data_IF_156042161503
#
_entry.id   IF_156042161503
#
_cell.length_a   1.000
_cell.length_b   1.000
_cell.length_c   1.000
_cell.angle_alpha   90.00
_cell.angle_beta   90.00
_cell.angle_gamma   90.00
#
_symmetry.space_group_name_H-M   'P 1'
#
loop_
_entity.id
_entity.type
_entity.pdbx_description
1 polymer ?
#
# COMPACT_ATOMS: atom_id res chain seq x y z
N UNK A 1 47.16 -22.84 -7.39
CA UNK A 1 47.52 -23.01 -6.28
C UNK A 1 47.57 -21.63 -5.36
N UNK A 2 47.12 -21.14 -4.48
CA UNK A 2 47.59 -19.88 -3.68
C UNK A 2 46.90 -18.38 -4.19
N UNK A 3 45.96 -18.25 -3.81
CA UNK A 3 44.97 -18.02 -2.35
C UNK A 3 45.58 -16.25 -2.09
N UNK A 4 44.25 -15.71 -2.20
CA UNK A 4 43.89 -14.70 -1.31
C UNK A 4 44.82 -13.33 -0.45
N UNK A 5 44.91 -12.30 -1.48
CA UNK A 5 45.00 -11.00 -0.63
C UNK A 5 43.56 -10.94 0.28
N UNK A 6 43.76 -11.18 1.39
CA UNK A 6 44.47 -9.94 2.41
C UNK A 6 43.84 -8.59 2.51
N UNK A 7 43.66 -8.49 3.79
CA UNK A 7 42.73 -6.67 4.16
C UNK A 7 41.58 -6.65 3.75
N UNK A 8 40.67 -5.70 4.42
CA UNK A 8 41.00 -5.31 5.91
C UNK A 8 39.20 -4.88 6.35
N UNK A 9 39.42 -5.34 7.40
CA UNK A 9 39.15 -4.50 9.17
C UNK A 9 37.92 -4.10 9.43
N UNK A 10 37.38 -4.74 10.62
CA UNK A 10 36.67 -3.92 11.73
C UNK A 10 34.94 -4.18 11.38
N UNK A 11 34.70 -5.36 11.82
CA UNK A 11 33.48 -5.39 11.88
C UNK A 11 33.29 -5.24 13.38
N UNK A 12 32.17 -3.77 13.72
CA UNK A 12 32.11 -3.80 15.11
C UNK A 12 31.16 -4.49 15.41
N UNK A 13 31.44 -5.25 16.93
CA UNK A 13 30.53 -5.82 17.85
C UNK A 13 29.51 -5.04 18.42
N UNK A 14 28.38 -5.83 18.85
CA UNK A 14 27.61 -5.88 19.94
C UNK A 14 25.87 -6.69 19.27
N UNK A 15 26.42 -7.93 19.73
CA UNK A 15 25.24 -8.95 20.35
C UNK A 15 25.63 -8.74 21.38
N UNK A 16 24.00 -8.86 22.15
CA UNK A 16 23.41 -9.76 23.27
C UNK A 16 22.95 -8.35 23.91
N UNK A 17 22.11 -8.35 24.21
CA UNK A 17 21.36 -8.40 25.61
C UNK A 17 19.78 -8.33 25.72
N UNK A 18 18.56 -9.75 26.14
CA UNK A 18 18.50 -10.19 27.32
C UNK A 18 17.26 -10.78 26.78
N UNK A 19 17.34 -12.42 27.42
CA UNK A 19 16.66 -13.32 27.75
C UNK A 19 16.32 -13.35 29.22
N UNK A 20 15.12 -13.04 29.59
CA UNK A 20 14.09 -14.01 30.32
C UNK A 20 13.42 -13.47 31.20
N UNK A 21 12.52 -14.13 31.93
CA UNK A 21 11.43 -14.16 32.78
C UNK A 21 10.02 -13.73 32.43
N UNK A 22 9.26 -14.07 32.30
CA UNK A 22 8.26 -14.92 33.31
C UNK A 22 7.03 -15.96 33.11
N UNK A 23 7.51 -17.12 33.50
CA UNK A 23 6.94 -18.19 33.58
C UNK A 23 5.03 -17.53 34.38
N UNK A 24 4.53 -17.82 33.62
CA UNK A 24 2.98 -17.83 35.09
C UNK A 24 1.48 -18.40 34.15
N UNK A 25 1.71 -19.93 33.99
CA UNK A 25 0.61 -20.76 33.79
C UNK A 25 0.08 -21.17 35.13
N UNK A 26 -1.06 -20.72 35.55
CA UNK A 26 -1.92 -21.61 35.93
C UNK A 26 -3.61 -20.50 36.40
N UNK A 27 -4.77 -21.33 36.16
CA UNK A 27 -5.73 -20.89 36.37
C UNK A 27 -6.69 -20.00 35.55
N UNK A 28 -7.60 -20.03 34.84
CA UNK A 28 -8.61 -21.38 34.96
C UNK A 28 -8.60 -21.89 33.29
N UNK A 29 -9.45 -23.04 33.23
CA UNK A 29 -10.35 -23.66 31.92
C UNK A 29 -11.58 -23.95 32.39
N UNK A 30 -12.16 -23.35 31.05
CA UNK A 30 -13.19 -23.71 30.41
C UNK A 30 -14.00 -22.75 29.67
N UNK A 31 -13.82 -23.27 28.35
CA UNK A 31 -14.93 -22.91 27.49
C UNK A 31 -15.22 -21.26 26.80
N UNK A 32 -14.48 -21.51 25.26
CA UNK A 32 -15.33 -21.65 23.91
C UNK A 32 -13.86 -21.55 23.40
N UNK A 33 -14.22 -22.61 21.95
CA UNK A 33 -13.14 -22.76 20.95
C UNK A 33 -13.61 -21.38 19.86
N UNK A 34 -12.41 -21.03 19.38
CA UNK A 34 -12.12 -20.64 18.34
C UNK A 34 -11.25 -19.49 17.71
N UNK A 35 -10.45 -19.61 18.64
CA UNK A 35 -9.29 -18.66 17.84
C UNK A 35 -8.97 -18.04 16.37
N UNK A 36 -8.84 -16.75 16.16
CA UNK A 36 -8.46 -16.48 14.99
C UNK A 36 -8.46 -14.61 14.95
N UNK A 37 -8.37 -14.44 16.23
CA UNK A 37 -8.46 -12.75 16.41
C UNK A 37 -6.89 -12.58 16.88
N UNK A 38 -6.10 -12.35 16.04
CA UNK A 38 -4.60 -11.64 16.56
C UNK A 38 -3.72 -11.03 15.76
N UNK A 39 -4.22 -10.76 14.46
CA UNK A 39 -3.44 -9.87 13.25
C UNK A 39 -3.97 -9.16 13.11
N UNK A 40 -5.31 -8.83 13.25
CA UNK A 40 -5.95 -7.45 12.77
C UNK A 40 -4.94 -6.22 13.38
N UNK A 41 -4.79 -5.97 14.43
CA UNK A 41 -4.81 -5.39 15.67
C UNK A 41 -3.31 -3.89 14.73
N UNK A 42 -2.62 -4.34 13.77
CA UNK A 42 -1.12 -3.65 13.43
C UNK A 42 -1.66 -2.83 12.09
N UNK A 43 -2.54 -3.38 11.49
CA UNK A 43 -3.08 -3.12 9.72
C UNK A 43 -3.82 -1.98 10.27
N UNK A 44 -4.61 -1.68 11.35
CA UNK A 44 -5.27 -0.51 11.90
C UNK A 44 -4.88 0.33 12.55
N UNK A 45 -3.47 0.39 12.89
CA UNK A 45 -2.74 1.77 13.30
C UNK A 45 -2.44 2.80 12.52
N UNK A 46 -2.20 1.82 11.18
CA UNK A 46 -1.35 2.75 10.13
C UNK A 46 -2.44 3.84 9.70
N UNK A 47 -3.67 3.45 9.32
CA UNK A 47 -4.62 3.49 8.82
C UNK A 47 -5.20 5.07 9.35
N UNK A 48 -5.05 4.78 11.00
CA UNK A 48 -5.74 6.10 11.42
C UNK A 48 -5.17 7.13 11.90
N UNK A 49 -4.07 7.68 10.79
CA UNK A 49 -3.17 8.64 10.33
C UNK A 49 -4.16 9.58 9.31
N UNK A 50 -5.56 8.96 8.54
CA UNK A 50 -5.87 10.01 7.22
C UNK A 50 -7.42 9.87 8.13
N UNK A 51 -7.72 9.41 9.04
CA UNK A 51 -9.25 9.67 9.40
C UNK A 51 -9.43 10.52 10.99
N UNK A 52 -9.17 11.53 10.52
CA UNK A 52 -9.84 12.77 11.27
C UNK A 52 -10.10 13.87 10.35
N UNK A 53 -10.90 14.06 9.99
CA UNK A 53 -12.37 15.13 10.46
C UNK A 53 -13.30 15.33 9.78
N UNK A 54 -14.16 15.47 10.64
CA UNK A 54 -15.59 15.16 11.40
C UNK A 54 -16.76 15.01 10.62
N UNK A 55 -17.47 14.33 10.84
CA UNK A 55 -19.26 14.69 10.45
C UNK A 55 -19.33 15.76 10.19
N UNK A 56 -19.93 16.40 8.86
CA UNK A 56 -21.37 17.72 9.10
C UNK A 56 -21.74 17.51 7.72
N UNK A 57 -22.59 17.44 7.13
CA UNK A 57 -22.92 17.82 5.78
C UNK A 57 -21.85 17.73 4.30
N UNK A 58 -22.13 16.03 4.24
CA UNK A 58 -21.18 15.71 2.84
C UNK A 58 -21.24 16.34 1.50
N UNK A 59 -20.27 17.25 1.34
CA UNK A 59 -20.54 17.77 -0.09
C UNK A 59 -19.58 16.24 -1.09
N UNK A 60 -20.70 15.78 -1.80
CA UNK A 60 -20.48 14.81 -2.64
C UNK A 60 -19.02 15.14 -3.50
N UNK A 61 -18.98 16.05 -4.22
CA UNK A 61 -17.59 16.40 -5.10
C UNK A 61 -16.53 16.53 -3.82
N UNK A 62 -16.45 16.70 -2.46
CA UNK A 62 -15.14 16.70 -1.46
C UNK A 62 -15.21 15.36 -0.87
N UNK A 63 -15.93 14.50 -1.07
CA UNK A 63 -15.71 13.20 -0.74
C UNK A 63 -15.24 12.45 -1.78
N UNK A 64 -15.38 12.73 -3.08
CA UNK A 64 -15.10 12.21 -4.26
C UNK A 64 -13.58 12.68 -4.69
N UNK A 65 -13.26 14.05 -4.03
CA UNK A 65 -11.54 14.39 -4.23
C UNK A 65 -10.93 13.37 -2.85
N UNK A 66 -11.70 13.56 -2.03
CA UNK A 66 -10.80 11.99 -1.00
C UNK A 66 -10.37 10.87 -1.87
N UNK A 67 -11.53 10.19 -2.59
CA UNK A 67 -11.20 8.55 -2.94
C UNK A 67 -10.19 8.97 -4.15
N UNK A 68 -10.04 9.67 -4.86
CA UNK A 68 -8.63 10.29 -6.08
C UNK A 68 -7.38 10.28 -5.12
N UNK A 69 -7.32 10.88 -4.35
CA UNK A 69 -6.22 11.26 -3.39
C UNK A 69 -5.66 9.71 -3.32
N UNK A 70 -6.81 9.13 -2.39
CA UNK A 70 -6.33 8.15 -1.64
C UNK A 70 -6.27 6.82 -2.74
N UNK A 71 -6.44 6.75 -3.81
CA UNK A 71 -6.20 5.99 -4.89
C UNK A 71 -4.48 6.33 -5.38
N UNK A 72 -4.27 7.51 -5.36
CA UNK A 72 -2.80 8.10 -5.69
C UNK A 72 -1.93 7.48 -4.05
N UNK A 73 -2.47 7.63 -3.26
CA UNK A 73 -1.82 7.40 -1.92
C UNK A 73 -1.25 5.32 -1.99
N UNK A 74 -2.71 4.79 -2.45
CA UNK A 74 -2.51 3.13 -2.69
C UNK A 74 -1.77 3.13 -3.48
N UNK A 75 -1.64 3.72 -4.60
CA UNK A 75 -0.64 2.98 -5.71
C UNK A 75 0.18 3.25 -5.30
N UNK A 76 0.97 4.34 -4.85
CA UNK A 76 2.48 4.69 -4.12
C UNK A 76 2.99 3.97 -3.03
N UNK A 77 2.30 3.40 -1.98
CA UNK A 77 2.58 2.40 -1.15
C UNK A 77 2.97 1.28 -1.81
N UNK A 78 1.77 0.75 -2.48
CA UNK A 78 1.97 -0.74 -3.31
C UNK A 78 3.61 -1.20 -4.11
N UNK A 79 3.98 -0.05 -4.59
CA UNK A 79 5.07 0.31 -5.14
C UNK A 79 6.00 0.57 -4.41
N UNK A 80 5.64 1.52 -3.43
CA UNK A 80 7.31 1.43 -2.17
C UNK A 80 7.47 -0.15 -0.83
N UNK A 81 6.21 -0.75 -0.76
CA UNK A 81 6.72 -1.82 0.14
C UNK A 81 6.94 -2.95 -1.18
N UNK A 82 7.00 -2.94 -3.07
CA UNK A 82 7.55 -3.97 -3.32
C UNK A 82 6.27 -4.91 -3.18
N UNK A 83 5.64 -4.65 -3.20
CA UNK A 83 4.10 -5.68 -3.36
C UNK A 83 3.47 -5.67 -4.29
N UNK A 84 4.31 -6.39 -5.27
CA UNK A 84 3.81 -6.88 -7.10
C UNK A 84 2.86 -7.83 -7.19
N UNK A 85 1.96 -7.78 -6.26
CA UNK A 85 0.88 -8.63 -6.25
C UNK A 85 -0.26 -7.60 -6.92
N UNK A 86 -0.67 -7.81 -8.10
CA UNK A 86 -1.61 -6.69 -9.00
C UNK A 86 -2.92 -7.40 -8.07
N UNK A 87 -3.32 -8.66 -8.19
CA UNK A 87 -4.70 -9.53 -7.36
C UNK A 87 -4.75 -7.96 -6.28
N UNK A 88 -3.77 -7.67 -5.36
CA UNK A 88 -3.68 -7.49 -3.47
C UNK A 88 -4.52 -6.22 -3.70
N UNK A 89 -3.74 -5.04 -5.05
CA UNK A 89 -3.80 -4.07 -5.08
C UNK A 89 -5.17 -3.54 -5.81
N UNK A 90 -5.47 -4.43 -6.66
CA UNK A 90 -6.91 -4.78 -7.42
C UNK A 90 -8.08 -4.21 -6.20
N UNK A 91 -8.30 -5.32 -5.28
CA UNK A 91 -8.56 -5.89 -4.41
C UNK A 91 -8.74 -4.34 -3.15
N UNK A 92 -8.17 -4.18 -2.77
CA UNK A 92 -7.63 -2.48 -1.99
C UNK A 92 -8.57 -1.62 -2.72
N UNK A 93 -8.62 -1.31 -4.03
CA UNK A 93 -9.02 -0.23 -4.85
C UNK A 93 -10.31 -0.84 -4.93
N UNK A 94 -10.64 -1.67 -5.07
CA UNK A 94 -12.00 -2.42 -5.47
C UNK A 94 -12.94 -1.79 -3.90
N UNK A 95 -11.93 -2.38 -2.57
CA UNK A 95 -12.54 -1.62 -1.08
C UNK A 95 -12.41 -0.26 -0.96
N UNK A 96 -11.81 0.37 -1.16
CA UNK A 96 -11.31 1.82 -1.67
C UNK A 96 -12.47 2.54 -2.20
N UNK A 97 -13.22 2.19 -3.17
CA UNK A 97 -14.27 2.46 -4.21
C UNK A 97 -15.39 2.16 -3.87
N UNK A 98 -15.59 0.79 -3.02
CA UNK A 98 -17.00 0.46 -2.51
C UNK A 98 -17.30 1.53 -0.98
N UNK A 99 -16.27 1.91 -0.13
CA UNK A 99 -16.07 2.45 0.83
C UNK A 99 -16.22 4.48 0.22
N UNK A 100 -16.69 5.14 -0.78
CA UNK A 100 -16.44 6.11 -1.14
C UNK A 100 -17.60 6.19 -2.00
N UNK A 101 -18.54 5.36 -2.10
CA UNK A 101 -19.85 5.09 -3.48
C UNK A 101 -19.20 5.30 -4.56
N UNK A 102 -17.74 4.51 -4.73
CA UNK A 102 -17.52 4.30 -6.08
C UNK A 102 -17.49 3.04 -7.14
N UNK A 103 -18.57 3.14 -7.97
CA UNK A 103 -18.84 1.46 -8.15
C UNK A 103 -17.98 1.33 -9.62
N UNK A 104 -17.92 2.17 -10.58
CA UNK A 104 -17.17 2.10 -12.00
C UNK A 104 -15.78 2.92 -11.64
N UNK A 105 -15.46 2.58 -10.78
CA UNK A 105 -13.88 3.00 -10.75
C UNK A 105 -13.18 2.12 -11.71
N UNK A 106 -13.11 1.05 -12.62
CA UNK A 106 -12.53 0.36 -13.43
C UNK A 106 -12.42 1.09 -14.90
N UNK A 107 -13.81 1.68 -15.14
CA UNK A 107 -13.78 2.57 -16.21
C UNK A 107 -13.65 3.61 -16.14
N UNK A 108 -13.25 4.37 -15.13
CA UNK A 108 -13.52 5.70 -15.07
C UNK A 108 -11.88 6.51 -15.22
N UNK A 109 -12.13 7.12 -16.36
CA UNK A 109 -11.19 7.92 -16.46
C UNK A 109 -10.01 8.81 -15.06
N UNK A 110 -10.82 9.41 -14.34
CA UNK A 110 -10.12 10.17 -13.40
C UNK A 110 -9.49 8.80 -12.43
N UNK A 111 -10.06 7.71 -11.94
CA UNK A 111 -9.18 6.68 -11.33
C UNK A 111 -7.71 6.36 -11.66
N UNK A 112 -7.37 6.14 -12.94
CA UNK A 112 -6.51 5.80 -13.58
C UNK A 112 -5.68 7.35 -13.95
N UNK A 113 -6.14 8.38 -14.03
CA UNK A 113 -4.94 9.61 -13.89
C UNK A 113 -4.53 9.71 -12.55
N UNK A 114 -5.62 9.11 -11.14
CA UNK A 114 -4.94 9.08 -10.09
C UNK A 114 -4.21 7.94 -9.48
N UNK A 115 -4.08 6.75 -10.32
CA UNK A 115 -3.00 5.46 -10.15
C UNK A 115 -1.66 5.84 -11.06
N UNK A 116 -1.95 6.80 -12.27
CA UNK A 116 -1.07 7.69 -12.95
C UNK A 116 -0.05 8.80 -11.83
N UNK A 117 -0.76 9.48 -10.99
CA UNK A 117 0.25 10.81 -10.25
C UNK A 117 0.41 9.27 -9.40
N UNK A 118 -0.06 8.31 -8.20
CA UNK A 118 0.16 7.14 -8.07
C UNK A 118 2.01 7.01 -8.17
N UNK A 119 1.85 6.28 -9.94
CA UNK A 119 2.90 6.21 -10.40
C UNK A 119 4.49 6.68 -9.76
N UNK A 120 4.24 8.24 -10.15
CA UNK A 120 5.05 9.58 -10.53
C UNK A 120 5.80 9.68 -8.96
N UNK A 121 4.48 10.10 -7.64
CA UNK A 121 4.91 10.14 -6.47
C UNK A 121 5.28 8.30 -6.02
N UNK A 122 5.74 7.37 -6.52
CA UNK A 122 6.50 6.66 -6.07
C UNK A 122 7.86 6.60 -6.41
N UNK A 123 8.20 7.40 -7.06
CA UNK A 123 9.44 7.59 -7.72
C UNK A 123 9.43 6.69 -9.40
N UNK A 124 8.95 5.99 -9.43
CA UNK A 124 8.42 4.79 -11.11
C UNK A 124 9.19 6.16 -11.98
N UNK A 125 10.36 5.78 -12.44
CA UNK A 125 10.72 6.61 -13.71
C UNK A 125 10.28 6.43 -14.91
N UNK A 126 10.39 6.92 -16.40
CA UNK A 126 9.37 6.96 -17.47
C UNK A 126 9.73 5.41 -17.94
N UNK A 127 10.78 4.88 -17.94
CA UNK A 127 10.66 3.39 -18.37
C UNK A 127 9.63 2.60 -17.41
N UNK A 128 10.00 2.68 -16.41
CA UNK A 128 9.11 1.81 -15.76
C UNK A 128 7.50 2.22 -15.62
N UNK A 129 7.42 3.23 -15.83
CA UNK A 129 6.01 3.66 -16.29
C UNK A 129 5.80 3.23 -18.05
N UNK A 130 6.18 2.94 -18.74
CA UNK A 130 5.78 2.24 -20.01
C UNK A 130 6.02 0.77 -19.90
N UNK A 131 6.04 0.35 -19.25
CA UNK A 131 6.22 -1.00 -18.49
C UNK A 131 4.93 -0.92 -18.31
N UNK A 132 4.63 -0.29 -16.97
CA UNK A 132 3.34 -0.57 -16.29
C UNK A 132 2.05 -0.17 -17.37
N UNK A 133 2.55 1.10 -18.01
CA UNK A 133 1.44 1.21 -18.88
C UNK A 133 1.07 -0.23 -20.11
N UNK A 134 1.85 -0.53 -20.55
CA UNK A 134 2.10 -1.60 -21.57
C UNK A 134 1.13 -3.12 -21.06
N UNK A 135 1.43 -3.32 -19.62
CA UNK A 135 0.74 -4.57 -19.12
C UNK A 135 -1.04 -3.62 -18.49
N UNK A 136 -1.33 -2.84 -18.49
CA UNK A 136 -2.60 -1.97 -17.84
C UNK A 136 -3.46 -2.56 -19.22
N UNK A 137 -4.63 -2.95 -19.32
CA UNK A 137 -5.69 -3.34 -20.09
C UNK A 137 -5.61 -1.89 -21.36
N UNK A 138 -4.82 -2.94 -22.25
CA UNK A 138 -4.99 -2.43 -23.89
C UNK A 138 -5.41 -1.42 -24.33
N UNK A 139 -6.49 -0.85 -23.60
CA UNK A 139 -7.34 0.62 -24.03
C UNK A 139 -6.27 1.71 -24.05
N UNK A 140 -6.42 2.20 -25.17
CA UNK A 140 -5.65 3.75 -25.34
C UNK A 140 -6.34 4.95 -24.94
N UNK A 141 -7.43 4.63 -24.13
CA UNK A 141 -7.65 5.71 -23.30
C UNK A 141 -7.18 5.72 -21.81
N UNK A 142 -7.24 4.58 -21.65
CA UNK A 142 -6.54 3.91 -20.28
C UNK A 142 -5.08 4.52 -19.98
N UNK A 143 -4.38 4.16 -20.84
CA UNK A 143 -3.04 4.71 -21.03
C UNK A 143 -2.91 6.46 -21.07
N UNK A 144 -3.68 6.94 -21.75
CA UNK A 144 -3.73 8.32 -21.82
C UNK A 144 -3.72 8.90 -20.80
N UNK A 145 -4.45 8.27 -20.14
CA UNK A 145 -5.45 8.33 -18.49
C UNK A 145 -3.75 8.09 -17.72
N UNK A 146 -3.38 7.41 -17.36
CA UNK A 146 -2.18 6.65 -16.47
C UNK A 146 -1.10 8.09 -16.94
N UNK A 147 -1.23 8.28 -18.06
CA UNK A 147 0.27 9.37 -19.05
C UNK A 147 -0.20 10.67 -18.55
N UNK A 148 -1.50 10.97 -18.11
CA UNK A 148 -1.94 12.52 -17.84
C UNK A 148 -1.60 12.76 -16.26
N UNK A 149 -2.01 11.64 -15.25
CA UNK A 149 -1.91 11.52 -14.51
C UNK A 149 -0.24 11.69 -14.00
N UNK A 150 0.39 10.43 -14.87
CA UNK A 150 2.21 10.83 -14.12
C UNK A 150 2.67 11.64 -14.86
N UNK A 151 2.55 12.72 -15.38
CA UNK A 151 3.15 14.08 -15.97
C UNK A 151 2.57 14.97 -15.15
N UNK A 152 1.59 15.02 -14.23
CA UNK A 152 0.87 16.22 -13.65
C UNK A 152 1.73 16.21 -12.03
N UNK A 153 2.74 15.80 -12.24
CA UNK A 153 3.55 15.90 -10.65
C UNK A 153 5.07 16.24 -11.02
#
# INVERSE_FOLDING_TARGET
>A
MKFFHKILGIGFLIFGILLSQNCFLDTISNSISKSSDSLQSLSNAIVSVVSSVSSSSKDEAAEKKGFYRDVENLTAFYLQTGSTRSLEFESDLAELASKNGVTNWKNSNSTYVSIGRGLKKAGVDSEGFKHFAANVNSKPEIVKALERGYLSL
#
